data_IF_226395501631
#
_entry.id   IF_226395501631
#
_cell.length_a   1.000
_cell.length_b   1.000
_cell.length_c   1.000
_cell.angle_alpha   90.00
_cell.angle_beta   90.00
_cell.angle_gamma   90.00
#
_symmetry.space_group_name_H-M   'P 1'
#
loop_
_entity.id
_entity.type
_entity.pdbx_description
1 polymer ?
#
# COMPACT_ATOMS: atom_id res chain seq x y z
N UNK A 1 18.79 61.53 -57.11
CA UNK A 1 18.95 60.30 -56.98
C UNK A 1 17.58 59.56 -56.56
N UNK A 2 16.63 58.78 -57.79
CA UNK A 2 15.79 58.26 -57.78
C UNK A 2 15.80 56.52 -57.17
N UNK A 3 15.44 56.48 -55.91
CA UNK A 3 14.94 55.00 -55.55
C UNK A 3 13.89 54.39 -55.89
N UNK A 4 14.17 53.12 -56.77
CA UNK A 4 13.46 52.50 -57.16
C UNK A 4 11.86 51.69 -55.94
N UNK A 5 10.97 52.44 -56.73
CA UNK A 5 9.54 52.13 -56.13
C UNK A 5 9.24 50.86 -57.07
N UNK A 6 9.34 50.22 -57.82
CA UNK A 6 7.98 49.10 -58.30
C UNK A 6 8.34 48.14 -57.59
N UNK A 7 9.33 47.89 -56.75
CA UNK A 7 9.28 46.35 -55.54
C UNK A 7 8.55 46.48 -54.88
N UNK A 8 8.51 47.45 -54.10
CA UNK A 8 7.37 47.33 -52.73
C UNK A 8 5.74 47.57 -53.06
N UNK A 9 5.68 48.01 -54.38
CA UNK A 9 4.04 47.66 -54.68
C UNK A 9 3.78 45.97 -54.85
N UNK A 10 4.55 45.02 -55.25
CA UNK A 10 4.91 43.70 -55.41
C UNK A 10 4.57 42.76 -54.48
N UNK A 11 5.73 43.87 -53.20
CA UNK A 11 5.72 42.92 -51.78
C UNK A 11 4.48 43.70 -50.46
N UNK A 12 3.96 44.26 -51.38
CA UNK A 12 3.06 45.01 -50.23
C UNK A 12 1.78 43.76 -49.84
N UNK A 13 1.39 43.03 -50.83
CA UNK A 13 0.20 42.04 -50.98
C UNK A 13 0.51 40.67 -49.79
N UNK A 14 1.67 40.74 -49.82
CA UNK A 14 2.18 39.39 -48.66
C UNK A 14 2.45 40.27 -47.48
N UNK A 15 2.83 41.56 -47.35
CA UNK A 15 2.86 42.29 -46.14
C UNK A 15 1.90 42.09 -45.54
N UNK A 16 0.70 42.82 -46.18
CA UNK A 16 -0.40 42.29 -45.62
C UNK A 16 -1.18 40.99 -45.42
N UNK A 17 -1.00 40.11 -45.85
CA UNK A 17 -1.29 38.40 -45.46
C UNK A 17 -0.17 38.11 -44.57
N UNK A 18 0.50 38.50 -44.53
CA UNK A 18 1.43 38.03 -42.85
C UNK A 18 0.73 39.16 -42.07
N UNK A 19 0.60 39.99 -42.35
CA UNK A 19 0.57 41.22 -40.97
C UNK A 19 -1.20 40.72 -40.31
N UNK A 20 -2.38 40.12 -41.54
CA UNK A 20 -3.08 39.39 -41.18
C UNK A 20 -3.04 38.17 -40.19
N UNK A 21 -2.17 37.24 -40.93
CA UNK A 21 -1.79 36.07 -40.31
C UNK A 21 -1.45 36.26 -38.90
N UNK A 22 -0.69 36.87 -38.36
CA UNK A 22 -0.45 37.60 -37.03
C UNK A 22 -0.87 37.93 -36.27
N UNK A 23 -1.92 38.81 -36.74
CA UNK A 23 -3.22 39.21 -36.32
C UNK A 23 -3.90 38.14 -35.77
N UNK A 24 -4.43 37.78 -36.27
CA UNK A 24 -5.35 35.75 -35.96
C UNK A 24 -4.64 35.29 -35.06
N UNK A 25 -3.31 34.99 -34.92
CA UNK A 25 -2.49 34.42 -34.37
C UNK A 25 -2.47 34.99 -32.97
N UNK A 26 -2.24 35.94 -32.61
CA UNK A 26 -1.76 36.66 -31.36
C UNK A 26 -3.52 37.02 -30.87
N UNK A 27 -4.60 36.94 -31.65
CA UNK A 27 -6.08 37.13 -31.10
C UNK A 27 -6.25 35.48 -30.66
N UNK A 28 -6.02 34.57 -31.29
CA UNK A 28 -6.52 33.12 -30.33
C UNK A 28 -5.38 32.56 -29.49
N UNK A 29 -4.23 33.30 -29.58
CA UNK A 29 -3.42 33.06 -28.50
C UNK A 29 -4.04 33.48 -27.08
N UNK A 30 -4.66 34.77 -27.62
CA UNK A 30 -4.58 35.75 -26.50
C UNK A 30 -6.53 35.15 -25.63
N UNK A 31 -7.15 34.50 -26.65
CA UNK A 31 -8.47 34.09 -26.32
C UNK A 31 -8.25 32.06 -25.31
N UNK A 32 -7.37 31.83 -26.01
CA UNK A 32 -6.87 30.48 -25.71
C UNK A 32 -6.49 30.53 -24.24
N UNK A 33 -5.17 31.86 -24.13
CA UNK A 33 -4.65 31.69 -22.49
C UNK A 33 -6.01 32.62 -21.69
N UNK A 34 -6.19 33.04 -21.88
CA UNK A 34 -8.13 33.55 -21.59
C UNK A 34 -9.00 32.52 -20.78
N UNK A 35 -9.30 31.26 -21.78
CA UNK A 35 -10.15 30.36 -21.45
C UNK A 35 -9.20 29.04 -20.32
N UNK A 36 -7.78 29.09 -20.79
CA UNK A 36 -6.69 28.16 -20.05
C UNK A 36 -7.03 28.28 -18.76
N UNK A 37 -6.94 29.80 -18.42
CA UNK A 37 -6.77 30.51 -16.91
C UNK A 37 -8.27 30.15 -16.45
N UNK A 38 -9.29 30.30 -16.70
CA UNK A 38 -10.80 30.68 -16.58
C UNK A 38 -11.51 28.84 -16.43
N UNK A 39 -10.79 27.66 -16.38
CA UNK A 39 -11.13 26.91 -16.02
C UNK A 39 -11.11 26.23 -14.63
N UNK A 40 -12.15 26.99 -14.31
CA UNK A 40 -12.36 26.62 -12.39
C UNK A 40 -12.58 25.66 -12.25
N UNK A 41 -11.10 25.16 -11.97
CA UNK A 41 -10.58 24.04 -11.21
C UNK A 41 -12.06 24.08 -9.82
N UNK A 42 -12.52 22.33 -9.38
CA UNK A 42 -13.22 22.49 -8.69
C UNK A 42 -12.22 21.95 -7.74
N UNK A 43 -11.77 22.95 -6.10
CA UNK A 43 -11.19 22.48 -4.84
C UNK A 43 -11.93 21.14 -4.10
N UNK A 44 -10.71 20.09 -4.13
CA UNK A 44 -11.13 18.72 -3.14
C UNK A 44 -10.05 19.38 -1.81
N UNK A 45 -10.34 18.63 -0.62
CA UNK A 45 -9.66 18.01 0.10
C UNK A 45 -8.74 16.95 -0.28
N UNK A 46 -7.33 17.07 -0.25
CA UNK A 46 -6.80 15.98 -0.57
C UNK A 46 -5.29 15.86 0.68
N UNK A 47 -4.83 14.63 0.26
CA UNK A 47 -3.95 14.52 1.97
C UNK A 47 -2.57 15.06 1.77
N UNK A 48 -2.03 15.91 2.55
CA UNK A 48 -1.07 16.85 2.88
C UNK A 48 0.26 16.33 2.61
N UNK A 49 0.09 14.76 2.84
CA UNK A 49 1.43 13.94 3.32
C UNK A 49 0.70 12.35 2.87
N UNK A 50 1.86 11.50 2.52
CA UNK A 50 0.96 9.74 2.31
C UNK A 50 0.47 9.64 3.68
N UNK A 51 -0.77 9.03 3.73
CA UNK A 51 -1.67 8.99 5.25
C UNK A 51 -1.62 7.30 5.18
N UNK A 52 -0.50 6.53 5.87
CA UNK A 52 -1.05 5.29 6.24
C UNK A 52 -2.50 4.59 6.10
N UNK A 53 -2.93 3.42 5.96
CA UNK A 53 -3.98 2.82 6.41
C UNK A 53 -3.91 2.36 7.96
N UNK A 54 -5.89 2.61 8.51
CA UNK A 54 -6.02 2.75 9.85
C UNK A 54 -5.19 3.70 10.93
N UNK A 55 -4.84 5.10 10.00
CA UNK A 55 -4.65 6.28 10.35
C UNK A 55 -5.66 7.18 11.09
N UNK A 56 -5.69 8.24 12.15
CA UNK A 56 -6.96 8.73 12.45
C UNK A 56 -6.80 10.52 12.10
N UNK A 57 -7.36 10.49 10.86
CA UNK A 57 -7.49 12.15 9.90
C UNK A 57 -7.21 12.65 10.84
N UNK A 58 -6.18 13.98 11.22
CA UNK A 58 -5.72 15.26 11.59
C UNK A 58 -6.60 16.60 10.65
N UNK A 59 -6.49 17.53 10.86
CA UNK A 59 -6.77 18.62 10.33
C UNK A 59 -5.63 19.33 9.38
N UNK A 60 -4.53 19.12 10.24
CA UNK A 60 -2.93 19.04 9.33
C UNK A 60 -2.95 18.14 8.60
N UNK A 61 -3.36 17.02 8.20
CA UNK A 61 -2.94 15.84 7.55
C UNK A 61 -3.79 16.06 5.82
N UNK A 62 -4.59 17.71 6.01
CA UNK A 62 -5.61 17.93 4.98
C UNK A 62 -4.74 19.30 4.59
N UNK A 63 -5.01 19.05 2.89
CA UNK A 63 -4.59 20.19 1.99
C UNK A 63 -5.61 20.55 1.30
N UNK A 64 -5.76 21.61 -0.08
CA UNK A 64 -6.72 21.76 -0.96
C UNK A 64 -5.65 21.23 -1.99
N UNK A 65 -5.91 20.47 -3.19
CA UNK A 65 -6.20 20.20 -4.51
C UNK A 65 -7.05 20.80 -5.52
N UNK A 66 -6.66 21.39 -6.69
CA UNK A 66 -7.50 21.81 -7.53
C UNK A 66 -7.44 20.80 -8.67
N UNK A 67 -8.89 20.49 -9.13
CA UNK A 67 -9.01 19.20 -10.06
C UNK A 67 -9.77 19.76 -11.14
N UNK A 68 -9.65 19.52 -12.32
CA UNK A 68 -10.50 19.69 -13.55
C UNK A 68 -11.80 19.50 -13.74
N UNK A 69 -12.36 18.49 -12.83
CA UNK A 69 -13.75 18.11 -13.07
C UNK A 69 -13.79 17.43 -11.68
N UNK A 70 -14.98 17.66 -11.17
CA UNK A 70 -15.72 16.83 -9.98
C UNK A 70 -15.36 15.16 -10.19
N UNK A 71 -14.77 14.80 -8.87
CA UNK A 71 -14.36 13.51 -8.43
C UNK A 71 -15.72 12.57 -7.98
N UNK A 72 -15.78 11.49 -8.04
CA UNK A 72 -16.95 10.88 -7.46
C UNK A 72 -16.58 10.47 -5.82
N UNK A 73 -17.60 10.70 -5.30
CA UNK A 73 -17.49 10.13 -3.90
C UNK A 73 -15.91 10.99 -2.88
N UNK A 74 -15.39 11.67 -3.62
CA UNK A 74 -14.55 13.13 -3.05
C UNK A 74 -15.15 13.50 -2.03
N UNK A 75 -14.53 14.13 -0.95
CA UNK A 75 -15.13 14.45 0.13
C UNK A 75 -14.94 16.19 -0.31
N UNK A 76 -15.96 16.83 0.19
CA UNK A 76 -15.80 18.54 -0.14
C UNK A 76 -15.51 19.28 0.90
N UNK A 77 -15.79 18.88 2.16
CA UNK A 77 -15.68 19.70 3.16
C UNK A 77 -14.54 18.96 4.08
N UNK A 78 -13.60 19.06 4.32
CA UNK A 78 -12.60 18.65 5.47
C UNK A 78 -12.84 18.20 6.40
N UNK A 79 -14.19 19.00 7.20
CA UNK A 79 -14.42 18.75 8.19
C UNK A 79 -15.03 16.91 8.54
N UNK A 80 -15.28 16.86 7.34
CA UNK A 80 -16.13 15.44 7.12
C UNK A 80 -15.01 14.35 7.74
N UNK A 81 -14.02 14.95 6.92
CA UNK A 81 -12.55 13.65 6.96
C UNK A 81 -12.34 13.65 8.55
N UNK A 82 -11.92 15.05 9.05
CA UNK A 82 -11.41 15.30 10.61
C UNK A 82 -11.72 14.40 11.74
N UNK A 83 -11.18 13.44 12.04
CA UNK A 83 -11.58 12.39 13.31
C UNK A 83 -11.82 11.11 12.58
N UNK A 84 -11.94 11.01 11.18
CA UNK A 84 -12.41 9.60 10.56
C UNK A 84 -10.82 8.87 10.88
N UNK A 85 -10.99 7.56 10.47
CA UNK A 85 -9.74 6.77 10.75
C UNK A 85 -10.32 6.01 8.95
N UNK A 86 -8.86 5.62 8.04
CA UNK A 86 -8.84 5.40 6.86
C UNK A 86 -8.32 4.08 6.57
N UNK A 87 -9.33 3.52 5.90
CA UNK A 87 -9.86 2.08 5.84
C UNK A 87 -8.59 1.66 4.87
N UNK A 88 -7.79 2.10 3.85
CA UNK A 88 -6.55 2.56 2.70
C UNK A 88 -6.15 3.46 2.71
N UNK A 89 -4.64 2.90 2.48
CA UNK A 89 -3.40 4.18 2.42
C UNK A 89 -4.21 5.34 1.20
N UNK A 90 -4.11 6.57 1.39
CA UNK A 90 -3.69 7.28 0.82
C UNK A 90 -2.30 8.05 0.65
N UNK A 91 -2.18 8.42 -1.08
CA UNK A 91 -0.91 9.14 -0.87
C UNK A 91 -0.74 10.79 -0.98
N UNK A 92 -0.20 11.05 -0.97
CA UNK A 92 0.36 12.44 -0.73
C UNK A 92 -0.46 13.32 -2.17
N UNK A 93 -1.11 14.54 -2.22
CA UNK A 93 -2.00 15.42 -3.20
C UNK A 93 -3.41 14.59 -3.63
N UNK A 94 -3.78 13.48 -3.04
CA UNK A 94 -4.78 12.75 -4.00
C UNK A 94 -6.01 12.75 -3.12
N UNK A 95 -7.52 13.08 -3.32
CA UNK A 95 -8.60 13.62 -2.92
C UNK A 95 -8.91 12.32 -1.82
N UNK A 96 -9.33 12.41 -1.02
CA UNK A 96 -9.93 12.06 -0.08
C UNK A 96 -10.99 11.43 -0.53
N UNK A 97 -11.92 10.12 -0.06
CA UNK A 97 -13.19 9.67 -0.60
C UNK A 97 -13.89 8.88 0.30
N UNK A 98 -14.82 9.79 0.55
CA UNK A 98 -16.19 9.11 1.39
C UNK A 98 -15.86 7.53 1.91
N UNK A 99 -15.75 6.84 0.82
CA UNK A 99 -15.58 5.12 0.69
C UNK A 99 -14.43 4.88 1.44
N UNK A 100 -13.29 5.46 2.23
CA UNK A 100 -12.08 5.76 2.17
C UNK A 100 -12.20 5.86 3.69
N UNK A 101 -13.14 6.68 4.79
CA UNK A 101 -13.51 7.35 6.03
C UNK A 101 -13.90 6.00 6.83
N UNK A 102 -13.92 5.87 7.58
CA UNK A 102 -14.70 4.98 9.18
C UNK A 102 -14.38 5.73 10.15
N UNK A 103 -15.81 5.07 10.89
CA UNK A 103 -15.63 5.83 12.17
C UNK A 103 -14.87 4.88 12.87
N UNK A 104 -13.68 5.32 13.80
CA UNK A 104 -12.65 4.71 14.98
C UNK A 104 -13.92 3.69 15.49
N UNK A 105 -14.72 3.99 16.50
CA UNK A 105 -15.69 3.09 17.01
C UNK A 105 -16.05 2.35 15.89
N UNK A 106 -16.23 2.61 14.65
CA UNK A 106 -16.67 1.16 13.66
C UNK A 106 -15.72 0.25 13.27
N UNK A 107 -14.59 0.27 13.80
CA UNK A 107 -13.47 -0.98 13.43
C UNK A 107 -13.51 -1.57 14.31
N UNK A 108 -13.36 -2.85 14.02
CA UNK A 108 -13.01 -3.85 14.99
C UNK A 108 -11.78 -4.85 14.37
N UNK A 109 -10.81 -3.79 14.65
CA UNK A 109 -9.72 -3.59 14.23
C UNK A 109 -8.99 -2.97 15.52
N UNK A 110 -7.11 -3.97 15.68
CA UNK A 110 -6.44 -3.21 16.47
C UNK A 110 -4.89 -3.40 15.57
N UNK A 111 -4.10 -2.48 15.88
CA UNK A 111 -2.49 -2.74 15.27
C UNK A 111 -2.06 -3.44 16.20
N UNK A 112 -1.16 -4.15 15.96
CA UNK A 112 -0.30 -5.26 16.91
C UNK A 112 1.28 -4.89 15.67
N UNK A 113 2.23 -4.89 16.63
CA UNK A 113 3.30 -4.86 15.99
C UNK A 113 4.09 -6.35 15.96
N UNK A 114 4.45 -6.76 15.18
CA UNK A 114 5.27 -8.11 15.47
C UNK A 114 6.48 -8.11 15.06
N UNK A 115 7.68 -8.96 15.79
CA UNK A 115 9.26 -9.06 15.24
C UNK A 115 8.88 -10.31 13.88
N UNK A 116 9.30 -9.52 12.85
CA UNK A 116 9.64 -10.61 11.99
C UNK A 116 10.78 -10.06 10.55
N UNK A 117 11.57 -10.98 10.10
CA UNK A 117 12.21 -11.22 9.32
C UNK A 117 12.09 -11.46 8.23
N UNK A 118 12.87 -11.51 6.77
CA UNK A 118 12.65 -11.28 5.28
C UNK A 118 11.94 -12.41 4.75
N UNK A 119 12.42 -13.75 5.18
CA UNK A 119 12.10 -14.82 5.14
C UNK A 119 10.24 -15.39 5.63
N UNK A 120 10.07 -14.89 6.99
CA UNK A 120 8.64 -15.20 7.40
C UNK A 120 8.06 -13.87 7.39
N UNK A 121 8.24 -13.39 6.42
CA UNK A 121 7.12 -12.06 6.34
C UNK A 121 6.82 -12.28 4.67
N UNK A 122 7.28 -13.41 4.16
CA UNK A 122 6.60 -13.92 2.61
C UNK A 122 6.87 -13.01 1.79
N UNK A 123 7.20 -11.94 1.83
CA UNK A 123 6.85 -10.66 1.14
C UNK A 123 6.14 -10.05 0.83
N UNK A 124 5.36 -10.41 2.16
CA UNK A 124 4.13 -9.19 2.73
C UNK A 124 4.80 -8.01 2.45
N UNK A 125 3.31 -6.69 2.05
CA UNK A 125 3.97 -5.41 2.11
C UNK A 125 2.90 -4.38 2.27
N UNK A 126 3.14 -3.43 2.79
CA UNK A 126 1.85 -2.55 3.35
C UNK A 126 0.51 -2.95 2.16
N UNK A 127 -0.77 -2.97 3.21
CA UNK A 127 -1.79 -3.42 2.03
C UNK A 127 -2.01 -4.62 1.57
N UNK A 128 -0.74 -5.38 1.76
CA UNK A 128 -1.58 -7.04 1.40
C UNK A 128 -2.33 -7.68 2.76
N UNK A 129 -2.91 -8.57 2.34
CA UNK A 129 -3.76 -9.48 3.18
C UNK A 129 -2.53 -10.65 3.92
N UNK A 130 -2.87 -10.99 5.34
CA UNK A 130 -1.82 -12.35 5.63
C UNK A 130 -2.65 -12.79 6.58
N UNK A 131 -2.37 -14.20 6.60
CA UNK A 131 -2.51 -15.08 7.70
C UNK A 131 -1.26 -15.21 8.31
N UNK A 132 -1.88 -15.47 9.73
CA UNK A 132 -0.65 -14.73 11.13
C UNK A 132 -0.19 -16.71 11.61
N UNK A 133 0.99 -17.20 11.49
CA UNK A 133 1.15 -18.31 12.21
C UNK A 133 2.35 -18.31 13.21
N UNK A 134 1.76 -19.05 14.24
CA UNK A 134 2.68 -18.43 15.24
C UNK A 134 3.65 -20.46 15.06
N UNK A 135 4.60 -20.26 14.37
CA UNK A 135 5.82 -21.45 14.23
C UNK A 135 6.36 -21.68 15.57
N UNK A 136 6.66 -22.96 16.33
CA UNK A 136 7.57 -23.43 17.12
C UNK A 136 8.49 -23.94 16.89
N UNK A 137 9.77 -23.19 17.03
CA UNK A 137 11.00 -23.34 16.78
C UNK A 137 11.15 -24.95 17.39
N UNK A 138 11.42 -25.70 16.34
CA UNK A 138 11.62 -27.11 16.77
C UNK A 138 12.48 -27.44 17.04
N UNK A 139 12.85 -27.88 18.35
CA UNK A 139 13.83 -27.97 18.87
C UNK A 139 14.02 -29.55 18.56
N UNK A 140 14.86 -29.86 17.70
CA UNK A 140 15.87 -30.86 16.69
C UNK A 140 15.46 -32.29 16.12
N UNK A 141 14.38 -31.98 16.35
CA UNK A 141 13.62 -33.20 15.89
C UNK A 141 12.28 -33.66 14.80
N UNK A 142 12.59 -33.58 13.23
CA UNK A 142 11.44 -33.76 12.32
C UNK A 142 10.51 -32.90 12.13
N UNK A 143 11.03 -31.43 11.10
CA UNK A 143 9.62 -30.43 10.98
C UNK A 143 9.09 -31.54 9.79
N UNK A 144 7.51 -32.07 10.59
CA UNK A 144 6.62 -32.83 9.53
C UNK A 144 5.81 -31.61 9.06
N UNK A 145 5.80 -31.44 7.73
CA UNK A 145 4.31 -31.00 6.92
C UNK A 145 3.18 -31.18 8.07
N UNK A 146 2.81 -29.70 8.27
CA UNK A 146 1.48 -29.64 8.54
C UNK A 146 1.68 -29.94 10.65
N UNK A 147 2.77 -29.63 10.79
CA UNK A 147 2.85 -29.98 12.16
C UNK A 147 4.11 -28.47 12.83
N UNK A 148 3.75 -27.90 13.43
CA UNK A 148 4.24 -27.09 13.94
C UNK A 148 4.98 -25.63 13.84
N UNK A 149 3.08 -25.17 13.12
CA UNK A 149 2.68 -24.25 12.95
C UNK A 149 1.25 -23.97 13.32
N UNK A 150 0.96 -22.76 14.10
CA UNK A 150 -0.39 -22.52 14.69
C UNK A 150 -0.97 -21.33 14.02
N UNK A 151 -2.37 -21.60 13.22
CA UNK A 151 -2.68 -19.92 12.92
C UNK A 151 -3.34 -19.74 14.44
N UNK A 152 -2.82 -17.90 14.27
CA UNK A 152 -3.35 -17.00 15.33
C UNK A 152 -4.16 -16.02 14.96
N UNK A 153 -4.30 -15.50 14.06
CA UNK A 153 -4.98 -14.62 13.17
C UNK A 153 -5.05 -14.86 11.52
N UNK A 154 -6.14 -14.55 11.28
CA UNK A 154 -6.56 -14.57 10.08
C UNK A 154 -7.00 -13.58 9.50
N UNK A 155 -6.64 -12.98 8.17
CA UNK A 155 -7.65 -11.78 7.51
C UNK A 155 -6.82 -10.93 7.66
N UNK A 156 -5.86 -10.97 8.49
CA UNK A 156 -4.94 -9.44 9.19
C UNK A 156 -4.00 -8.61 7.66
N UNK A 157 -3.75 -7.31 7.95
CA UNK A 157 -3.79 -6.50 6.78
C UNK A 157 -2.94 -5.88 7.64
N UNK A 158 -1.38 -6.00 6.48
CA UNK A 158 -0.20 -5.22 6.86
C UNK A 158 -0.25 -3.60 6.54
N UNK A 159 0.28 -3.24 7.45
CA UNK A 159 -0.17 -1.34 7.52
C UNK A 159 1.26 -0.92 7.01
N UNK A 160 2.43 -1.26 7.77
CA UNK A 160 4.16 -0.89 7.48
C UNK A 160 4.63 -2.26 8.01
N UNK A 161 6.09 -2.15 7.14
CA UNK A 161 6.91 -2.78 7.35
C UNK A 161 8.57 -1.98 8.02
N UNK A 162 8.82 -2.20 8.51
CA UNK A 162 9.63 -1.43 9.59
C UNK A 162 11.38 -2.08 9.29
N UNK A 163 12.60 -1.42 9.68
CA UNK A 163 13.65 -2.03 9.76
C UNK A 163 13.53 -1.83 11.32
N UNK A 164 15.03 -2.27 11.97
CA UNK A 164 15.09 -2.76 13.30
C UNK A 164 15.07 -0.97 14.11
N UNK A 165 15.25 -0.12 13.58
CA UNK A 165 15.55 1.37 13.54
C UNK A 165 13.76 2.23 13.43
N UNK A 166 12.66 1.36 13.55
CA UNK A 166 11.29 1.92 13.40
C UNK A 166 11.74 2.48 11.76
N UNK A 167 12.52 2.46 10.80
CA UNK A 167 12.07 3.36 9.48
C UNK A 167 11.12 2.05 8.63
N UNK A 168 10.28 3.04 7.40
CA UNK A 168 9.69 2.33 7.01
C UNK A 168 10.78 1.47 6.02
N UNK A 169 10.57 0.26 5.52
CA UNK A 169 11.56 -0.38 4.24
C UNK A 169 10.82 0.08 3.66
N UNK A 170 10.89 0.55 2.17
CA UNK A 170 10.57 1.37 1.08
C UNK A 170 10.84 -0.09 -0.05
N UNK A 171 9.36 -0.35 0.19
CA UNK A 171 9.36 -1.49 -1.49
C UNK A 171 9.84 -1.07 -2.67
N UNK A 172 9.93 0.05 -2.96
CA UNK A 172 9.75 0.82 -4.49
C UNK A 172 11.07 1.48 -4.78
N UNK A 173 12.10 2.97 -4.15
CA UNK A 173 12.87 3.45 -4.05
C UNK A 173 14.23 3.71 -3.88
N UNK A 174 13.69 2.87 -2.43
CA UNK A 174 15.46 2.33 -1.97
C UNK A 174 16.51 1.33 -3.02
N UNK A 175 16.06 0.63 -3.51
CA UNK A 175 16.45 -0.36 -4.39
C UNK A 175 17.08 -0.12 -5.70
N UNK A 176 16.77 1.17 -6.05
CA UNK A 176 17.62 1.60 -7.00
C UNK A 176 18.77 2.97 -6.29
N UNK A 177 18.45 3.19 -5.55
CA UNK A 177 19.05 4.05 -4.46
C UNK A 177 20.70 3.26 -3.91
N UNK A 178 20.01 2.24 -3.26
CA UNK A 178 21.25 1.30 -2.83
C UNK A 178 22.43 0.30 -3.51
N UNK A 179 21.61 0.97 -4.67
CA UNK A 179 22.56 -0.02 -5.66
C UNK A 179 23.96 1.03 -6.32
N UNK A 180 23.68 2.48 -6.60
CA UNK A 180 24.73 3.35 -6.15
C UNK A 180 25.21 3.61 -5.14
N UNK A 181 25.18 3.63 -3.95
CA UNK A 181 25.43 3.86 -2.60
C UNK A 181 26.17 2.75 -2.06
N UNK A 182 26.20 2.07 -2.37
CA UNK A 182 26.92 0.37 -1.26
C UNK A 182 25.96 0.43 -0.13
N UNK A 183 24.56 1.03 0.30
CA UNK A 183 23.79 1.39 1.54
C UNK A 183 23.38 -0.08 1.75
N UNK A 184 23.59 -0.90 2.49
CA UNK A 184 23.04 -2.22 2.46
C UNK A 184 21.43 -2.26 2.81
N UNK A 185 20.76 -2.87 1.80
CA UNK A 185 18.97 -3.09 2.38
C UNK A 185 18.34 -3.63 3.34
N UNK A 186 18.35 -2.33 3.91
CA UNK A 186 17.27 -2.49 5.30
C UNK A 186 16.41 -3.46 5.39
N UNK A 187 16.96 -4.74 6.04
CA UNK A 187 15.94 -6.16 6.32
C UNK A 187 14.70 -5.34 7.36
N UNK A 188 13.90 -5.91 6.93
CA UNK A 188 12.59 -5.97 7.61
C UNK A 188 12.97 -6.47 9.13
N UNK A 189 12.23 -5.97 9.99
CA UNK A 189 12.67 -6.50 11.51
C UNK A 189 11.27 -6.33 12.05
N UNK A 190 10.28 -5.31 11.77
CA UNK A 190 8.95 -5.43 12.29
C UNK A 190 7.69 -5.00 11.16
N UNK A 191 7.06 -6.01 11.38
CA UNK A 191 5.71 -5.46 10.48
C UNK A 191 4.22 -5.21 11.43
N UNK A 192 3.71 -4.14 11.27
CA UNK A 192 2.75 -3.69 11.80
C UNK A 192 1.71 -4.19 10.78
N UNK A 193 0.74 -4.95 11.59
CA UNK A 193 -0.59 -5.74 11.61
C UNK A 193 -2.07 -4.87 11.83
N UNK A 194 -3.13 -5.22 11.11
CA UNK A 194 -4.22 -4.36 11.37
C UNK A 194 -5.23 -6.12 11.77
N UNK A 195 -5.41 -6.14 13.19
CA UNK A 195 -5.69 -7.61 13.15
C UNK A 195 -7.29 -7.88 13.73
N UNK A 196 -8.00 -8.32 14.07
CA UNK A 196 -9.45 -8.52 14.62
C UNK A 196 -9.25 -8.52 16.08
N UNK A 197 -9.72 -7.91 16.81
CA UNK A 197 -9.43 -7.35 18.40
C UNK A 197 -9.89 -8.47 19.20
N UNK A 198 -10.81 -10.20 18.55
CA UNK A 198 -10.65 -10.63 19.39
C UNK A 198 -8.98 -11.77 18.95
N UNK A 199 -8.24 -11.25 17.96
CA UNK A 199 -6.86 -12.28 17.72
C UNK A 199 -6.09 -11.91 18.53
N UNK A 200 -5.98 -10.12 18.99
CA UNK A 200 -4.60 -9.47 19.04
C UNK A 200 -4.12 -10.48 20.30
N UNK A 201 -4.77 -11.36 21.63
CA UNK A 201 -4.14 -11.69 22.74
C UNK A 201 -3.35 -12.99 22.03
N UNK A 202 -3.54 -13.42 20.68
CA UNK A 202 -2.77 -14.71 19.90
C UNK A 202 -1.07 -14.02 19.54
N UNK A 203 -1.13 -12.65 19.14
CA UNK A 203 0.11 -12.81 18.43
C UNK A 203 0.87 -11.43 19.40
N UNK A 204 0.67 -11.00 20.40
CA UNK A 204 1.33 -9.88 21.85
C UNK A 204 2.78 -10.95 21.73
N UNK A 205 2.85 -12.42 21.74
CA UNK A 205 3.77 -12.95 22.37
C UNK A 205 5.05 -12.81 21.27
N UNK A 206 4.70 -12.59 19.83
CA UNK A 206 5.27 -12.23 18.46
C UNK A 206 6.05 -10.70 18.46
N UNK A 207 5.42 -9.80 19.59
CA UNK A 207 6.06 -8.76 19.74
C UNK A 207 7.63 -9.06 20.56
N UNK A 208 7.47 -10.06 21.61
CA UNK A 208 9.16 -10.11 22.27
C UNK A 208 10.38 -10.05 21.93
N UNK A 209 11.07 -9.60 21.91
CA UNK A 209 12.74 -9.37 21.64
C UNK A 209 13.41 -10.47 21.50
N UNK A 210 13.70 -10.77 19.97
CA UNK A 210 14.30 -11.90 19.06
C UNK A 210 12.89 -13.15 19.31
N UNK A 211 11.97 -12.93 19.32
CA UNK A 211 10.61 -13.40 18.85
C UNK A 211 10.95 -14.30 17.52
N UNK A 212 11.17 -15.59 17.21
CA UNK A 212 11.57 -16.05 15.97
C UNK A 212 10.05 -17.25 15.40
N UNK A 213 9.35 -17.07 16.41
CA UNK A 213 8.06 -17.63 15.96
C UNK A 213 6.75 -17.40 15.43
N UNK A 214 7.28 -15.87 14.77
CA UNK A 214 5.66 -16.01 13.59
C UNK A 214 5.88 -15.84 12.40
N UNK A 215 5.43 -16.04 11.36
CA UNK A 215 5.26 -15.92 9.92
C UNK A 215 3.92 -15.45 9.50
N UNK A 216 4.20 -14.76 8.49
CA UNK A 216 2.96 -14.57 7.72
C UNK A 216 3.41 -14.99 6.26
N UNK A 217 1.63 -15.62 5.89
CA UNK A 217 1.77 -15.70 4.45
C UNK A 217 0.39 -14.68 3.55
N UNK A 218 1.05 -14.48 2.55
CA UNK A 218 0.53 -13.72 2.20
C UNK A 218 -0.71 -14.20 1.37
N UNK A 219 -1.92 -13.63 1.29
CA UNK A 219 -3.47 -13.61 0.49
C UNK A 219 -3.69 -13.03 -0.54
N UNK A 220 -4.53 -13.51 -0.84
CA UNK A 220 -4.90 -12.92 -2.18
C UNK A 220 -6.54 -12.21 -2.67
N UNK A 221 -7.02 -12.91 -1.30
CA UNK A 221 -8.99 -12.46 -1.42
C UNK A 221 -9.30 -13.49 0.54
N UNK A 222 -9.62 -12.22 0.87
CA UNK A 222 -10.55 -12.71 2.42
C UNK A 222 -11.26 -13.84 2.51
N UNK A 223 -11.21 -14.51 3.67
CA UNK A 223 -12.13 -15.85 4.02
C UNK A 223 -11.33 -17.09 2.87
N UNK A 224 -10.21 -16.90 1.89
CA UNK A 224 -9.83 -17.97 0.97
C UNK A 224 -9.43 -19.41 2.27
N UNK A 225 -9.46 -20.33 1.40
CA UNK A 225 -9.36 -21.61 2.35
C UNK A 225 -8.41 -21.79 3.02
N UNK A 226 -8.00 -22.37 3.81
CA UNK A 226 -6.48 -22.26 4.80
C UNK A 226 -5.68 -23.27 3.97
N UNK A 227 -4.73 -23.18 3.82
CA UNK A 227 -3.74 -23.97 3.84
C UNK A 227 -3.19 -24.43 4.99
N UNK A 228 -4.10 -24.69 5.75
CA UNK A 228 -4.07 -26.01 6.86
C UNK A 228 -4.88 -26.18 8.11
N UNK A 229 -5.88 -26.67 7.62
CA UNK A 229 -7.11 -26.69 8.92
C UNK A 229 -7.33 -27.91 9.50
N UNK A 230 -6.39 -28.99 8.86
CA UNK A 230 -5.94 -30.79 9.26
C UNK A 230 -4.26 -30.53 9.70
N UNK A 231 -3.46 -29.40 10.20
CA UNK A 231 -2.24 -29.30 10.46
C UNK A 231 -2.72 -29.69 12.30
N UNK A 232 -3.75 -30.14 12.77
CA UNK A 232 -3.76 -29.87 14.20
C UNK A 232 -4.72 -31.58 14.77
N UNK A 233 -5.09 -32.52 13.53
CA UNK A 233 -5.77 -33.20 14.04
C UNK A 233 -5.58 -34.57 14.56
N UNK A 234 -5.64 -34.82 16.08
CA UNK A 234 -5.19 -36.30 17.09
C UNK A 234 -5.41 -36.88 15.75
N UNK A 235 -4.59 -38.18 15.70
CA UNK A 235 -4.27 -39.43 15.22
C UNK A 235 -5.42 -40.14 16.03
N UNK A 236 -6.01 -41.16 14.76
CA UNK A 236 -7.05 -41.95 14.98
C UNK A 236 -6.52 -42.94 13.59
N UNK A 237 -5.26 -43.37 13.46
CA UNK A 237 -5.26 -44.61 12.49
C UNK A 237 -5.24 -45.32 13.75
N UNK A 238 -6.43 -46.61 12.80
CA UNK A 238 -6.28 -48.00 13.46
C UNK A 238 -5.00 -48.35 13.86
N UNK A 239 -5.10 -49.31 15.11
CA UNK A 239 -3.66 -50.14 15.38
C UNK A 239 -3.55 -50.70 13.71
N UNK A 240 -1.83 -50.80 13.75
CA UNK A 240 -1.13 -51.41 13.01
C UNK A 240 -1.12 -52.74 13.48
N UNK A 241 -1.86 -53.89 12.41
CA UNK A 241 -1.70 -55.67 12.60
C UNK A 241 -0.19 -55.55 12.78
N UNK A 242 0.15 -56.64 14.07
CA UNK A 242 1.31 -57.15 14.72
C UNK A 242 1.62 -58.06 13.43
N UNK A 243 3.20 -57.68 12.43
CA UNK A 243 3.90 -58.57 11.73
C UNK A 243 4.23 -59.90 12.69
N UNK A 244 3.54 -61.22 12.53
CA UNK A 244 4.05 -62.02 12.95
C UNK A 244 5.39 -62.46 12.46
N UNK A 245 6.42 -63.09 13.57
CA UNK A 245 7.54 -63.51 13.27
C UNK A 245 8.12 -64.49 12.19
N UNK A 246 8.73 -64.77 11.72
CA UNK A 246 9.17 -65.05 10.43
C UNK A 246 9.71 -66.36 10.97
N UNK A 247 9.10 -67.34 10.13
CA UNK A 247 9.96 -68.98 10.53
C UNK A 247 11.61 -68.94 10.15
N UNK A 248 12.25 -69.69 10.92
CA UNK A 248 13.90 -69.92 10.64
C UNK A 248 13.42 -71.50 8.96
N UNK A 249 13.74 -71.25 8.08
CA UNK A 249 13.53 -71.94 7.10
C UNK A 249 15.05 -73.15 6.96
N UNK A 250 15.03 -74.14 6.96
CA UNK A 250 16.62 -75.39 6.85
C UNK A 250 17.13 -75.33 5.81
#
# INVERSE_FOLDING_TARGET
MAMRFPLLKRIWPYLLAVAVGLGVAAFSFKTLKGEATSQVGIRFPVAARDLPPYTLIQAQDLSWGTFPSELPGAIENPAEAVGKVLSRGVPKDYPLRVSDLKDPGSLDVQLVSVNVDSSRLGGARPGDLVDVYWIQPAEKTAWAPGTGATLVAQDARVVSVLDKNGQPVDTGQGLVAAAVQGTATRAPAIAVLAVKAGEVKSIIPGAAQNNTCIALVRKFKEGGGQVGVNAGGQGNSPPQAAAGPASPGK
#
